data_IF_653135566927
#
_entry.id   IF_653135566927
#
_cell.length_a   1.000
_cell.length_b   1.000
_cell.length_c   1.000
_cell.angle_alpha   90.00
_cell.angle_beta   90.00
_cell.angle_gamma   90.00
#
_symmetry.space_group_name_H-M   'P 1'
#
loop_
_entity.id
_entity.type
_entity.pdbx_description
1 polymer ?
#
# COMPACT_ATOMS: atom_id res chain seq x y z
N UNK A 1 39.07 23.93 -21.43
CA UNK A 1 38.21 24.40 -22.02
C UNK A 1 37.06 23.17 -22.09
N UNK A 2 37.12 21.83 -22.09
CA UNK A 2 36.23 20.25 -22.90
C UNK A 2 34.75 20.85 -21.12
N UNK A 3 35.62 20.65 -20.19
CA UNK A 3 35.04 20.64 -19.26
C UNK A 3 33.32 21.61 -18.51
N UNK A 4 33.56 22.80 -18.84
CA UNK A 4 32.44 23.04 -18.64
C UNK A 4 31.24 23.40 -19.73
N UNK A 5 31.46 22.83 -20.93
CA UNK A 5 30.34 22.40 -21.54
C UNK A 5 29.43 21.40 -21.17
N UNK A 6 29.99 20.60 -20.70
CA UNK A 6 29.89 18.65 -19.85
C UNK A 6 28.19 19.21 -19.01
N UNK A 7 29.27 20.12 -18.43
CA UNK A 7 28.54 20.66 -16.77
C UNK A 7 27.29 21.40 -17.54
N UNK A 8 26.92 22.19 -18.31
CA UNK A 8 26.49 22.77 -18.83
C UNK A 8 25.04 21.89 -19.22
N UNK A 9 25.60 21.00 -20.10
CA UNK A 9 24.75 19.89 -20.63
C UNK A 9 24.25 18.67 -19.76
N UNK A 10 24.83 18.60 -18.67
CA UNK A 10 23.91 17.68 -17.31
C UNK A 10 23.01 18.61 -16.50
N UNK A 11 23.43 19.89 -16.44
CA UNK A 11 22.64 21.26 -15.68
C UNK A 11 21.16 21.12 -16.59
N UNK A 12 21.40 21.77 -17.79
CA UNK A 12 20.38 21.43 -18.88
C UNK A 12 19.41 20.43 -18.61
N UNK A 13 19.98 19.40 -19.13
CA UNK A 13 19.25 18.24 -18.87
C UNK A 13 18.54 17.80 -17.08
N UNK A 14 19.39 18.26 -16.40
CA UNK A 14 18.17 18.18 -15.25
C UNK A 14 16.89 18.72 -15.08
N UNK A 15 17.37 20.26 -15.62
CA UNK A 15 16.09 20.97 -15.35
C UNK A 15 15.04 20.51 -16.73
N UNK A 16 15.24 20.28 -17.91
CA UNK A 16 14.26 19.75 -18.96
C UNK A 16 13.69 18.69 -18.15
N UNK A 17 14.04 17.45 -17.43
CA UNK A 17 13.47 16.62 -16.75
C UNK A 17 12.57 17.02 -15.76
N UNK A 18 13.06 18.21 -14.66
CA UNK A 18 12.53 18.39 -13.53
C UNK A 18 11.50 19.15 -14.32
N UNK A 19 11.19 20.31 -14.91
CA UNK A 19 10.18 20.29 -15.89
C UNK A 19 9.49 19.72 -16.78
N UNK A 20 9.96 18.64 -17.04
CA UNK A 20 8.78 17.49 -17.56
C UNK A 20 8.30 16.41 -16.30
N UNK A 21 8.75 16.32 -15.12
CA UNK A 21 8.36 15.68 -13.94
C UNK A 21 6.73 16.70 -13.18
N UNK A 22 6.99 17.75 -13.70
CA UNK A 22 6.37 18.92 -12.78
C UNK A 22 4.79 18.89 -13.54
N UNK A 23 4.79 18.99 -15.23
CA UNK A 23 3.87 19.22 -16.07
C UNK A 23 3.23 17.59 -16.05
N UNK A 24 3.59 16.53 -15.81
CA UNK A 24 2.77 15.36 -15.02
C UNK A 24 2.03 15.25 -13.99
N UNK A 25 2.76 15.92 -12.93
CA UNK A 25 2.15 16.22 -11.62
C UNK A 25 0.76 16.40 -11.75
N UNK A 26 0.00 17.04 -12.68
CA UNK A 26 -1.33 17.13 -12.51
C UNK A 26 -2.24 15.62 -12.65
N UNK A 27 -1.52 14.96 -13.89
CA UNK A 27 -2.06 13.58 -14.84
C UNK A 27 -1.61 12.53 -13.74
N UNK A 28 -0.71 12.36 -13.05
CA UNK A 28 -0.38 11.20 -11.97
C UNK A 28 -0.89 11.36 -10.79
N UNK A 29 -1.60 12.42 -10.78
CA UNK A 29 -2.39 13.26 -9.01
C UNK A 29 -3.79 12.33 -9.48
N UNK A 30 -4.11 12.83 -10.93
CA UNK A 30 -5.53 12.84 -10.80
C UNK A 30 -5.60 10.85 -11.22
N UNK A 31 -4.90 10.54 -12.06
CA UNK A 31 -4.66 8.69 -11.77
C UNK A 31 -4.32 7.87 -10.78
N UNK A 32 -3.96 8.82 -9.57
CA UNK A 32 -3.92 7.99 -8.28
C UNK A 32 -4.95 8.46 -7.64
N UNK A 33 -5.90 9.64 -7.51
CA UNK A 33 -6.88 10.07 -6.76
C UNK A 33 -8.06 9.21 -7.56
N UNK A 34 -8.04 8.95 -8.47
CA UNK A 34 -9.40 8.10 -9.30
C UNK A 34 -8.84 6.50 -9.36
N UNK A 35 -7.99 6.25 -9.32
CA UNK A 35 -7.81 4.52 -8.81
C UNK A 35 -7.83 4.76 -7.08
N UNK A 36 -7.66 5.75 -6.26
CA UNK A 36 -8.39 5.74 -5.11
C UNK A 36 -10.02 5.50 -4.70
N UNK A 37 -10.17 6.57 -5.43
CA UNK A 37 -11.62 6.59 -5.62
C UNK A 37 -12.55 5.46 -6.29
N UNK A 38 -11.88 4.83 -6.89
CA UNK A 38 -12.19 3.49 -8.19
C UNK A 38 -12.43 2.48 -6.70
N UNK A 39 -10.87 2.20 -6.37
CA UNK A 39 -10.49 1.24 -5.11
C UNK A 39 -11.78 1.54 -4.26
N UNK A 40 -12.40 2.84 -3.31
CA UNK A 40 -13.08 3.01 -2.90
C UNK A 40 -14.59 2.57 -3.25
N UNK A 41 -15.10 2.34 -4.25
CA UNK A 41 -15.92 2.07 -4.88
C UNK A 41 -15.98 0.21 -5.01
N UNK A 42 -14.76 0.04 -5.32
CA UNK A 42 -14.83 -1.75 -5.38
C UNK A 42 -14.78 -2.44 -3.99
N UNK A 43 -14.79 -1.21 -3.22
CA UNK A 43 -14.64 -1.57 -1.33
C UNK A 43 -16.20 -2.47 -0.85
N UNK A 44 -16.40 -3.49 -0.95
CA UNK A 44 -17.50 -4.18 -0.57
C UNK A 44 -18.07 -3.54 0.59
N UNK A 45 -17.45 -3.01 1.63
CA UNK A 45 -18.08 -1.59 2.43
C UNK A 45 -19.05 -0.89 1.92
N UNK A 46 -18.92 -0.05 1.03
CA UNK A 46 -19.24 0.68 0.75
C UNK A 46 -20.41 -0.06 -0.24
N UNK A 47 -20.80 -0.98 -0.56
CA UNK A 47 -21.97 -1.51 -1.63
C UNK A 47 -23.00 -1.85 -0.05
N UNK A 48 -22.21 -2.77 1.30
CA UNK A 48 -22.91 -2.66 1.90
C UNK A 48 -23.71 -1.68 3.00
N UNK A 49 -23.13 -0.15 2.72
CA UNK A 49 -23.45 1.34 3.58
C UNK A 49 -24.77 1.70 2.37
N UNK A 50 -24.69 1.31 1.41
CA UNK A 50 -25.20 1.83 0.08
C UNK A 50 -26.89 0.92 0.15
N UNK A 51 -26.49 -0.48 0.51
CA UNK A 51 -27.90 -0.96 0.41
C UNK A 51 -28.20 -0.76 2.20
N UNK A 52 -27.79 -0.60 2.94
CA UNK A 52 -28.43 -0.33 4.65
C UNK A 52 -28.88 1.28 4.13
N UNK A 53 -28.33 1.85 3.89
CA UNK A 53 -28.79 3.50 3.45
C UNK A 53 -30.03 3.60 2.56
N UNK A 54 -30.42 2.47 1.08
CA UNK A 54 -31.26 2.17 0.78
C UNK A 54 -32.16 1.70 1.37
N UNK A 55 -31.93 0.44 2.34
CA UNK A 55 -33.11 -0.19 3.39
C UNK A 55 -33.93 0.65 4.04
N UNK A 56 -32.85 1.79 4.62
CA UNK A 56 -33.65 2.77 5.50
C UNK A 56 -34.89 4.00 4.74
N UNK A 57 -34.26 4.39 3.87
CA UNK A 57 -35.23 5.35 2.71
C UNK A 57 -36.51 4.28 2.19
N UNK A 58 -36.45 3.21 1.73
CA UNK A 58 -37.26 2.41 1.92
C UNK A 58 -38.04 2.18 2.98
N UNK A 59 -37.93 2.15 4.14
CA UNK A 59 -38.57 2.08 5.29
C UNK A 59 -39.35 3.23 5.10
N UNK A 60 -38.97 4.37 5.37
CA UNK A 60 -39.22 5.36 5.66
C UNK A 60 -40.59 5.67 4.51
N UNK A 61 -39.98 5.50 3.15
CA UNK A 61 -41.09 5.83 2.02
C UNK A 61 -41.85 4.33 2.29
N UNK A 62 -42.54 3.76 3.61
CA UNK A 62 -43.00 3.03 3.40
C UNK A 62 -43.48 1.54 2.51
N UNK A 63 -42.20 1.14 2.12
CA UNK A 63 -42.19 0.08 1.15
C UNK A 63 -41.16 -1.00 1.92
N UNK A 64 -42.18 -1.51 3.22
CA UNK A 64 -41.30 -2.67 4.30
C UNK A 64 -40.83 -4.11 3.55
N UNK A 65 -41.47 -4.04 2.18
CA UNK A 65 -41.16 -5.20 1.28
C UNK A 65 -39.54 -5.10 0.64
N UNK A 66 -39.42 -3.94 0.29
CA UNK A 66 -38.07 -4.10 -0.27
C UNK A 66 -37.22 -3.38 0.44
N UNK A 67 -37.75 -2.84 1.70
CA UNK A 67 -36.69 -2.89 2.65
C UNK A 67 -36.23 -3.88 3.25
N UNK A 68 -36.85 -4.95 3.92
CA UNK A 68 -36.55 -6.53 3.78
C UNK A 68 -35.75 -6.78 2.92
N UNK A 69 -36.09 -6.87 1.43
CA UNK A 69 -35.21 -7.84 0.58
C UNK A 69 -33.75 -6.78 0.47
N UNK A 70 -33.65 -5.59 0.64
CA UNK A 70 -32.25 -5.21 0.90
C UNK A 70 -31.88 -5.95 2.07
N UNK A 71 -32.25 -5.81 2.98
CA UNK A 71 -31.84 -6.37 4.35
C UNK A 71 -31.18 -7.59 4.15
N UNK A 72 -31.63 -8.79 4.03
CA UNK A 72 -31.87 -9.91 4.05
C UNK A 72 -30.57 -9.88 2.68
N UNK A 73 -30.58 -9.27 1.87
CA UNK A 73 -29.12 -9.53 0.93
C UNK A 73 -28.28 -8.71 1.05
N UNK A 74 -28.33 -7.92 2.17
CA UNK A 74 -27.08 -7.09 3.00
C UNK A 74 -26.21 -8.48 4.17
N UNK A 75 -27.67 -8.41 4.65
CA UNK A 75 -27.30 -9.82 5.88
C UNK A 75 -26.51 -11.17 5.30
N UNK A 76 -27.06 -11.47 4.10
CA UNK A 76 -27.00 -12.77 3.48
C UNK A 76 -25.15 -12.90 2.77
N UNK A 77 -24.82 -11.72 2.21
CA UNK A 77 -23.89 -11.33 1.91
C UNK A 77 -22.77 -11.01 2.70
N UNK A 78 -22.89 -10.06 3.97
CA UNK A 78 -22.30 -10.16 5.52
C UNK A 78 -21.57 -11.41 6.04
N UNK A 79 -22.72 -12.43 6.16
CA UNK A 79 -22.48 -14.20 6.49
C UNK A 79 -21.69 -14.95 5.57
N UNK A 80 -21.86 -14.55 4.04
CA UNK A 80 -21.25 -15.49 2.95
C UNK A 80 -19.69 -14.51 2.97
N UNK A 81 -19.47 -13.69 3.62
CA UNK A 81 -17.76 -12.87 3.43
C UNK A 81 -17.44 -13.19 4.73
N UNK A 82 -18.37 -13.03 5.66
CA UNK A 82 -17.68 -13.13 7.55
C UNK A 82 -16.86 -14.93 7.35
N UNK A 83 -18.31 -15.93 7.17
CA UNK A 83 -18.42 -16.99 7.59
C UNK A 83 -17.02 -18.16 6.40
N UNK A 84 -17.37 -17.43 5.02
CA UNK A 84 -16.70 -18.20 3.77
C UNK A 84 -14.86 -17.79 4.06
N UNK A 85 -13.85 -17.79 4.20
CA UNK A 85 -12.48 -17.74 4.16
C UNK A 85 -12.22 -17.08 2.82
N UNK A 86 -13.12 -16.57 1.79
CA UNK A 86 -12.27 -16.58 0.18
C UNK A 86 -10.96 -16.14 0.46
N UNK A 87 -10.55 -15.16 1.29
CA UNK A 87 -9.08 -15.19 1.04
C UNK A 87 -8.40 -16.34 1.22
N UNK A 88 -8.11 -17.27 2.16
CA UNK A 88 -7.82 -18.04 2.45
C UNK A 88 -7.79 -19.60 1.30
N UNK A 89 -8.93 -19.74 1.06
CA UNK A 89 -9.21 -20.59 -0.38
C UNK A 89 -8.70 -20.37 -1.72
N UNK A 90 -8.89 -18.73 -2.01
CA UNK A 90 -8.06 -18.10 -2.91
C UNK A 90 -6.51 -17.82 -2.87
N UNK A 91 -5.72 -17.81 -2.04
CA UNK A 91 -4.33 -17.54 -1.22
C UNK A 91 -3.54 -19.00 -1.33
N UNK A 92 -4.48 -19.98 -0.45
CA UNK A 92 -3.42 -21.34 -0.42
C UNK A 92 -3.25 -22.23 -1.79
N UNK A 93 -3.95 -21.95 -2.64
CA UNK A 93 -3.06 -22.80 -4.05
C UNK A 93 -1.87 -21.80 -4.16
N UNK A 94 -2.11 -20.55 -4.24
CA UNK A 94 -0.70 -19.78 -4.65
C UNK A 94 0.33 -19.80 -3.76
N UNK A 95 -0.14 -20.31 -1.97
CA UNK A 95 1.34 -20.26 -1.23
C UNK A 95 1.83 -21.72 -1.56
N UNK A 96 0.94 -22.72 -2.27
CA UNK A 96 1.62 -24.14 -2.34
C UNK A 96 2.78 -24.41 -3.59
N UNK A 97 2.35 -23.11 -4.72
CA UNK A 97 2.93 -23.19 -5.77
C UNK A 97 4.60 -22.77 -5.86
N UNK A 98 4.77 -21.87 -4.36
CA UNK A 98 5.64 -21.25 -3.59
C UNK A 98 6.48 -21.46 -1.90
N UNK A 99 6.95 -22.55 -2.07
CA UNK A 99 7.49 -22.89 -0.79
C UNK A 99 8.28 -21.91 0.10
N UNK A 100 7.51 -21.43 1.50
CA UNK A 100 8.39 -20.64 2.34
C UNK A 100 9.55 -20.88 2.82
N UNK A 101 10.69 -19.91 2.62
CA UNK A 101 12.11 -20.10 3.03
C UNK A 101 12.39 -21.21 2.00
N UNK A 102 12.87 -21.36 0.85
CA UNK A 102 13.82 -22.21 0.27
C UNK A 102 15.28 -22.08 1.10
N UNK A 103 16.21 -23.21 0.63
CA UNK A 103 17.69 -23.58 1.17
C UNK A 103 18.60 -22.19 0.66
N UNK A 104 19.08 -21.03 1.36
CA UNK A 104 19.80 -20.38 0.56
C UNK A 104 21.59 -20.90 0.98
N UNK A 105 22.26 -20.99 -0.24
CA UNK A 105 23.70 -20.82 0.16
C UNK A 105 24.48 -19.97 -0.69
N UNK A 106 24.24 -18.96 -1.16
CA UNK A 106 24.27 -17.74 -1.36
C UNK A 106 23.48 -16.75 -1.61
N UNK A 107 23.76 -15.39 -1.22
CA UNK A 107 23.02 -14.11 -1.31
C UNK A 107 23.64 -13.24 -1.23
N UNK A 108 24.12 -12.67 -2.70
CA UNK A 108 24.65 -11.33 -3.23
C UNK A 108 23.75 -9.89 -2.78
N UNK A 109 22.43 -9.99 -2.32
CA UNK A 109 21.29 -9.02 -2.12
C UNK A 109 20.34 -9.32 -1.87
N UNK A 110 19.58 -8.30 -1.00
CA UNK A 110 18.25 -8.61 -0.29
C UNK A 110 17.57 -7.71 -0.77
N UNK A 111 16.43 -7.86 -1.41
CA UNK A 111 15.76 -6.57 -1.42
C UNK A 111 14.19 -6.65 -0.63
N UNK A 112 14.32 -5.32 0.54
CA UNK A 112 13.00 -5.78 1.19
C UNK A 112 11.74 -4.47 0.78
N UNK A 113 10.98 -5.27 0.41
CA UNK A 113 10.02 -4.12 -0.16
C UNK A 113 8.91 -3.61 1.52
N UNK A 114 8.97 -2.45 0.99
CA UNK A 114 8.44 -1.05 2.37
C UNK A 114 6.68 -1.30 2.18
N UNK A 115 6.08 -0.14 2.81
CA UNK A 115 4.86 -0.43 3.36
C UNK A 115 4.46 -1.20 4.38
N UNK A 116 5.69 -1.77 5.42
CA UNK A 116 5.37 -2.65 6.74
C UNK A 116 5.03 -1.38 7.47
N UNK A 117 5.14 0.05 7.70
CA UNK A 117 5.07 0.75 8.15
C UNK A 117 3.64 1.64 8.64
N UNK A 118 3.38 1.57 9.30
CA UNK A 118 2.12 2.69 9.79
C UNK A 118 2.45 3.97 10.09
N UNK A 119 2.31 5.09 9.36
CA UNK A 119 2.89 6.41 9.37
C UNK A 119 1.59 6.98 10.32
N UNK A 120 0.10 6.73 10.09
CA UNK A 120 -0.84 7.30 11.01
C UNK A 120 -0.39 6.93 12.85
N UNK A 121 -0.14 5.53 12.74
CA UNK A 121 0.55 5.01 14.13
C UNK A 121 1.62 5.91 14.61
N UNK A 122 2.91 5.60 13.62
CA UNK A 122 3.69 6.23 14.04
C UNK A 122 3.54 7.70 14.40
N UNK A 123 3.20 8.59 13.62
CA UNK A 123 3.22 10.05 13.45
C UNK A 123 1.94 10.31 14.99
N UNK A 124 1.30 9.70 15.65
CA UNK A 124 0.37 9.84 16.90
C UNK A 124 1.62 9.33 17.99
N UNK A 125 2.22 8.02 18.12
CA UNK A 125 2.87 7.63 18.96
C UNK A 125 4.33 7.99 19.41
N UNK A 126 5.20 9.02 18.12
CA UNK A 126 6.48 9.04 18.16
C UNK A 126 7.70 7.89 17.94
N UNK A 127 6.47 6.47 17.85
CA UNK A 127 7.45 5.43 17.77
C UNK A 127 7.12 4.41 16.48
N UNK A 128 8.11 4.08 16.08
CA UNK A 128 7.88 2.83 14.82
C UNK A 128 6.71 2.19 14.78
N UNK A 129 5.80 2.47 14.16
CA UNK A 129 4.73 1.31 14.12
C UNK A 129 4.90 0.23 12.91
N UNK A 130 4.95 -0.78 13.03
CA UNK A 130 4.47 -1.59 11.98
C UNK A 130 3.63 -2.61 11.80
N UNK A 131 2.81 -2.49 10.44
CA UNK A 131 1.83 -3.21 10.15
C UNK A 131 1.71 -4.73 10.08
N UNK A 132 0.74 -5.16 9.75
CA UNK A 132 0.61 -6.59 9.56
C UNK A 132 1.90 -7.25 8.74
N UNK A 133 2.59 -5.93 7.84
CA UNK A 133 3.68 -6.18 6.81
C UNK A 133 4.88 -6.35 7.58
N UNK A 134 4.79 -6.03 9.09
CA UNK A 134 6.14 -6.59 9.85
C UNK A 134 6.94 -7.38 9.33
N UNK A 135 6.34 -8.98 9.17
CA UNK A 135 7.14 -9.78 8.88
C UNK A 135 8.13 -9.78 7.45
N UNK A 136 7.72 -8.95 6.61
CA UNK A 136 9.05 -8.80 5.87
C UNK A 136 10.47 -7.79 6.40
N UNK A 137 10.18 -7.53 7.00
CA UNK A 137 11.12 -6.11 7.78
C UNK A 137 12.26 -7.07 8.64
N UNK A 138 11.15 -7.67 9.34
CA UNK A 138 12.04 -8.91 10.76
C UNK A 138 12.79 -9.67 9.62
N UNK A 139 12.14 -10.55 8.74
CA UNK A 139 12.94 -11.40 7.59
C UNK A 139 13.72 -11.01 7.34
N UNK A 140 13.54 -9.37 6.45
CA UNK A 140 14.84 -8.74 5.64
C UNK A 140 16.03 -8.65 6.73
N UNK A 141 15.76 -8.36 8.30
CA UNK A 141 16.90 -8.22 9.20
C UNK A 141 17.33 -9.60 9.51
N UNK A 142 16.73 -10.42 9.46
CA UNK A 142 17.01 -11.49 9.91
C UNK A 142 18.03 -12.27 8.50
N UNK A 143 17.96 -12.20 7.44
CA UNK A 143 18.33 -12.35 6.41
C UNK A 143 20.02 -12.11 6.80
N UNK A 144 19.62 -9.98 6.95
CA UNK A 144 20.90 -9.52 6.82
C UNK A 144 21.87 -10.03 7.72
N UNK A 145 21.33 -10.56 9.08
CA UNK A 145 22.40 -10.73 10.16
C UNK A 145 22.99 -12.27 9.66
N UNK A 146 22.49 -13.01 9.00
CA UNK A 146 22.63 -14.52 8.63
C UNK A 146 23.51 -14.08 7.38
N UNK A 147 23.52 -13.40 6.46
CA UNK A 147 24.75 -12.76 5.26
C UNK A 147 25.12 -11.18 5.36
N UNK A 148 25.86 -10.93 6.17
CA UNK A 148 26.17 -9.82 6.40
C UNK A 148 27.22 -9.26 4.94
N UNK A 149 27.65 -9.86 4.21
CA UNK A 149 28.04 -9.60 3.13
C UNK A 149 27.11 -8.98 1.95
N UNK A 150 25.73 -9.72 2.32
CA UNK A 150 24.84 -8.84 0.98
C UNK A 150 24.33 -7.58 1.17
N UNK A 151 24.20 -7.17 -0.12
CA UNK A 151 23.57 -5.49 -0.08
C UNK A 151 22.20 -5.79 -0.04
N UNK A 152 21.66 -4.88 1.01
CA UNK A 152 20.21 -4.52 1.25
C UNK A 152 19.69 -3.48 0.64
N UNK A 153 18.81 -3.45 -0.18
CA UNK A 153 18.16 -2.48 -0.81
C UNK A 153 16.51 -2.15 -0.27
N UNK A 154 16.24 -1.11 0.17
CA UNK A 154 14.91 -0.81 0.78
C UNK A 154 14.30 -0.33 -0.53
N UNK A 155 12.46 -0.85 -0.53
CA UNK A 155 12.13 -0.58 -1.98
C UNK A 155 11.29 0.12 -1.53
N UNK A 156 10.82 1.16 -0.90
CA UNK A 156 9.13 1.89 -0.25
C UNK A 156 9.13 3.23 -1.04
N UNK A 157 7.74 3.35 -0.64
CA UNK A 157 7.45 5.09 -1.43
C UNK A 157 5.69 4.79 -0.84
N UNK A 158 5.70 6.33 -0.03
CA UNK A 158 4.19 6.51 0.55
C UNK A 158 3.04 6.92 -0.40
N UNK A 159 2.49 5.74 -0.65
CA UNK A 159 0.98 5.70 -1.25
C UNK A 159 -0.12 6.02 -0.34
N UNK A 160 -0.45 7.30 0.26
CA UNK A 160 -1.20 7.87 0.67
C UNK A 160 -1.37 9.29 -0.12
N UNK A 161 -2.54 9.81 -0.21
CA UNK A 161 -3.18 11.07 -0.43
C UNK A 161 -2.49 11.61 0.58
N UNK A 162 -2.16 11.30 1.63
CA UNK A 162 -2.45 12.72 2.62
C UNK A 162 -0.46 12.61 3.19
N UNK A 163 0.61 11.93 2.31
CA UNK A 163 1.92 12.44 2.22
C UNK A 163 2.02 13.62 1.39
N UNK A 164 1.01 13.67 0.07
CA UNK A 164 1.10 14.89 -1.02
C UNK A 164 1.01 16.52 0.07
N UNK A 165 0.89 15.87 1.15
CA UNK A 165 -0.07 17.65 2.03
C UNK A 165 0.50 17.74 3.21
N UNK A 166 1.69 16.20 3.60
CA UNK A 166 2.32 16.47 4.77
C UNK A 166 3.59 16.14 4.72
N UNK A 167 5.05 17.29 4.37
CA UNK A 167 6.28 16.88 4.99
C UNK A 167 6.42 15.98 6.25
N UNK A 168 6.10 15.16 5.91
CA UNK A 168 6.31 13.96 7.23
C UNK A 168 7.49 13.22 7.04
N UNK A 169 8.35 13.05 7.82
CA UNK A 169 9.73 12.45 7.46
C UNK A 169 9.59 11.34 6.97
N UNK A 170 10.69 11.29 5.51
CA UNK A 170 10.95 9.70 4.93
C UNK A 170 10.93 8.60 5.72
N UNK A 171 10.05 7.97 5.65
CA UNK A 171 9.54 6.67 6.34
C UNK A 171 10.86 5.66 6.30
N UNK A 172 12.20 5.87 4.93
CA UNK A 172 13.39 5.91 4.66
C UNK A 172 14.53 6.04 5.34
N UNK A 173 14.57 6.99 6.61
CA UNK A 173 15.41 7.60 7.67
C UNK A 173 15.45 6.68 8.90
N UNK A 174 14.14 6.53 9.25
CA UNK A 174 13.57 5.06 10.26
C UNK A 174 14.24 3.85 9.97
N UNK A 175 14.09 3.69 8.58
CA UNK A 175 14.08 2.29 8.54
C UNK A 175 15.76 2.07 8.68
N UNK A 176 15.90 2.96 8.02
CA UNK A 176 17.81 3.06 7.87
C UNK A 176 18.62 2.64 9.22
N UNK A 177 17.93 3.51 10.24
CA UNK A 177 18.26 3.42 11.73
C UNK A 177 18.16 2.33 12.21
N UNK A 178 17.00 1.27 11.85
CA UNK A 178 16.99 -0.04 12.24
C UNK A 178 17.73 -0.96 11.79
N UNK A 179 18.06 -1.08 10.46
CA UNK A 179 19.78 -1.68 9.94
C UNK A 179 20.87 -1.54 9.86
N UNK A 180 20.98 -0.09 10.77
CA UNK A 180 22.55 -0.44 11.43
C UNK A 180 22.57 -0.91 12.54
#
# INVERSE_FOLDING_TARGET
MCDVSLAERFRNSAIANQRRSADNIPMDTLFFTTSKLLTLLLRVETWGALLLSGALIALVRGRPRAARGMLSVALAALLALGIFPLGDLLIGPLERTYPTNPPLTHVDGIIVLGGAEDGVGTARHHQVQLNAAAERVTAGLALAHRFPDARILLSGGSGALRDLARESMPGAEVMTAAFR
#
